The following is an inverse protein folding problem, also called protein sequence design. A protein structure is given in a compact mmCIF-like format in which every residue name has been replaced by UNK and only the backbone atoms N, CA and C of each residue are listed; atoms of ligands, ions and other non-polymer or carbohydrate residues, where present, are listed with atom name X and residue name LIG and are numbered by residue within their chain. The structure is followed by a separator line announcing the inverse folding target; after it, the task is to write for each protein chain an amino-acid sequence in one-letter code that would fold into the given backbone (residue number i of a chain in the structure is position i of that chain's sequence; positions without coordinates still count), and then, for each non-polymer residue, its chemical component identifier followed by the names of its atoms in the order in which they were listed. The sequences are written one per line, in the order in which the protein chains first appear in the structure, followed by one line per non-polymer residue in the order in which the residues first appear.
data_IF_560169145261
#
_entry.id   IF_560169145261
#
_cell.length_a   1.000
_cell.length_b   1.000
_cell.length_c   1.000
_cell.angle_alpha   90.00
_cell.angle_beta   90.00
_cell.angle_gamma   90.00
#
_symmetry.space_group_name_H-M   'P 1'
#
loop_
_entity.id
_entity.type
_entity.pdbx_description
1 polymer ?
#
# COMPACT_ATOMS: atom_id res chain seq x y z
N UNK A 1 2.96 -13.44 5.59
CA UNK A 1 3.89 -11.87 5.07
C UNK A 1 3.33 -12.51 3.91
N UNK A 2 3.57 -10.83 2.81
CA UNK A 2 3.44 -11.83 0.84
C UNK A 2 4.24 -12.22 0.86
N UNK A 3 5.71 -12.17 1.20
CA UNK A 3 6.74 -13.06 1.24
C UNK A 3 6.74 -14.68 1.13
N UNK A 4 5.48 -15.12 1.91
CA UNK A 4 5.46 -17.00 1.69
C UNK A 4 4.75 -16.73 0.30
N UNK A 5 4.66 -16.17 -0.55
CA UNK A 5 5.08 -16.24 -1.93
C UNK A 5 6.17 -16.43 -2.37
N UNK A 6 6.43 -17.45 -2.66
CA UNK A 6 7.98 -17.91 -3.44
C UNK A 6 8.41 -16.81 -4.47
N UNK A 7 9.62 -16.42 -4.55
CA UNK A 7 10.49 -15.42 -5.44
C UNK A 7 9.76 -14.22 -5.23
N UNK A 8 9.67 -13.50 -3.54
CA UNK A 8 9.78 -12.38 -3.46
C UNK A 8 10.58 -11.87 -2.45
N UNK A 9 11.21 -10.71 -2.04
CA UNK A 9 12.05 -10.45 -1.25
C UNK A 9 11.06 -8.92 -1.11
N UNK A 10 11.24 -8.42 0.40
CA UNK A 10 11.04 -7.10 0.58
C UNK A 10 11.78 -6.31 1.39
N UNK A 11 12.13 -4.79 1.07
CA UNK A 11 13.21 -4.02 1.53
C UNK A 11 12.53 -2.70 2.09
N UNK A 12 13.25 -2.35 3.28
CA UNK A 12 12.51 -1.01 3.69
C UNK A 12 13.97 -0.07 3.95
N UNK A 13 13.69 1.13 3.31
CA UNK A 13 14.93 2.02 3.83
C UNK A 13 13.72 3.24 4.65
N UNK A 14 13.81 4.29 5.43
CA UNK A 14 13.27 5.31 5.84
C UNK A 14 14.07 6.38 6.78
N UNK A 15 13.12 7.36 7.16
CA UNK A 15 14.08 8.70 8.15
C UNK A 15 12.90 8.50 9.05
N UNK A 16 13.13 7.88 10.39
CA UNK A 16 12.06 8.29 11.35
C UNK A 16 12.21 9.49 11.72
N UNK A 17 12.97 9.95 11.77
CA UNK A 17 13.34 11.73 12.24
C UNK A 17 12.19 12.48 11.66
N UNK A 18 12.34 12.56 9.91
CA UNK A 18 11.46 12.96 8.85
C UNK A 18 10.35 12.06 8.51
N UNK A 19 9.99 11.11 8.97
CA UNK A 19 8.49 10.17 9.30
C UNK A 19 8.37 10.35 7.85
N UNK A 20 9.25 9.22 7.04
CA UNK A 20 9.00 8.87 5.77
C UNK A 20 10.24 8.15 5.26
N UNK A 21 10.28 7.29 4.06
CA UNK A 21 10.60 5.80 3.60
C UNK A 21 9.97 5.40 2.31
N UNK A 22 10.57 4.58 1.93
CA UNK A 22 10.57 3.51 0.72
C UNK A 22 10.09 1.80 1.32
N UNK A 23 9.14 1.26 0.69
CA UNK A 23 8.76 0.03 0.91
C UNK A 23 9.72 -0.73 -0.46
N UNK A 24 10.37 -1.55 -1.30
CA UNK A 24 10.70 -2.33 -2.47
C UNK A 24 9.90 -3.73 -2.21
N UNK A 25 9.30 -3.79 -3.20
CA UNK A 25 8.81 -5.37 -2.73
C UNK A 25 10.25 -5.65 -4.85
N UNK A 26 11.07 -6.91 -4.13
CA UNK A 26 12.02 -7.26 -5.53
C UNK A 26 11.40 -8.56 -5.62
N UNK A 27 10.85 -8.89 -7.20
CA UNK A 27 11.46 -10.19 -7.56
C UNK A 27 12.04 -10.23 -8.77
N UNK A 28 13.10 -11.07 -8.55
CA UNK A 28 14.63 -11.15 -9.52
C UNK A 28 14.23 -11.81 -10.68
N UNK A 29 13.50 -12.97 -10.59
CA UNK A 29 13.07 -13.70 -11.57
C UNK A 29 11.69 -13.04 -12.79
N UNK A 30 11.68 -11.91 -11.99
CA UNK A 30 10.36 -11.27 -12.96
C UNK A 30 8.95 -12.02 -12.46
N UNK A 31 8.15 -11.05 -12.46
CA UNK A 31 6.97 -11.31 -12.29
C UNK A 31 5.61 -10.58 -12.86
N UNK A 32 4.38 -11.12 -13.73
CA UNK A 32 3.52 -10.92 -14.26
C UNK A 32 2.53 -9.73 -13.52
N UNK A 33 2.74 -8.77 -13.77
CA UNK A 33 2.58 -7.55 -13.12
C UNK A 33 0.85 -6.86 -13.52
N UNK A 34 0.16 -6.43 -12.88
CA UNK A 34 -1.05 -6.02 -12.99
C UNK A 34 -1.26 -4.37 -11.78
N UNK A 35 -2.17 -3.32 -12.02
CA UNK A 35 -2.12 -2.52 -11.56
C UNK A 35 -4.02 -1.94 -11.69
N UNK A 36 -4.65 -1.50 -10.59
CA UNK A 36 -5.84 -0.67 -10.50
C UNK A 36 -5.44 0.66 -9.43
N UNK A 37 -5.82 1.78 -10.31
CA UNK A 37 -5.82 3.13 -9.34
C UNK A 37 -6.62 3.41 -9.60
N UNK A 38 -7.44 3.58 -7.83
CA UNK A 38 -8.86 4.02 -7.88
C UNK A 38 -8.90 5.59 -7.54
N UNK A 39 -8.05 6.04 -6.13
CA UNK A 39 -8.00 7.44 -5.63
C UNK A 39 -8.02 8.40 -6.91
N UNK A 40 -8.34 9.65 -6.56
CA UNK A 40 -9.16 10.93 -7.32
C UNK A 40 -7.30 11.63 -7.17
N UNK A 41 -6.29 11.38 -6.76
CA UNK A 41 -5.47 11.95 -5.96
C UNK A 41 -3.57 11.36 -6.31
N UNK A 42 -3.89 10.46 -7.88
CA UNK A 42 -2.53 9.40 -7.30
C UNK A 42 -1.38 10.63 -7.70
N UNK A 43 -0.15 9.90 -7.17
CA UNK A 43 0.57 10.38 -7.60
C UNK A 43 1.69 8.22 -7.85
N UNK A 44 1.92 8.57 -9.42
CA UNK A 44 2.65 6.95 -10.07
C UNK A 44 4.03 7.05 -11.09
N UNK A 45 3.82 6.45 -11.10
CA UNK A 45 5.52 6.21 -11.84
C UNK A 45 5.12 4.41 -12.77
N UNK A 46 5.02 4.97 -14.47
CA UNK A 46 4.98 3.39 -15.14
C UNK A 46 4.32 2.71 -15.21
N UNK A 47 2.68 2.83 -14.45
CA UNK A 47 1.43 2.18 -14.29
C UNK A 47 1.22 2.24 -15.62
N UNK A 48 1.12 2.89 -16.68
CA UNK A 48 0.72 2.71 -18.16
C UNK A 48 1.60 0.99 -18.98
N UNK A 49 2.53 0.83 -18.82
CA UNK A 49 3.46 -0.01 -18.96
C UNK A 49 2.49 -1.52 -18.42
N UNK A 50 1.92 -1.49 -16.91
CA UNK A 50 0.93 -2.57 -16.82
C UNK A 50 0.22 -3.08 -17.30
N UNK A 51 -0.69 -2.08 -18.06
CA UNK A 51 -2.22 -2.22 -19.71
C UNK A 51 -1.66 -3.36 -19.89
N UNK A 52 -2.85 -4.63 -20.09
CA UNK A 52 -2.61 -6.05 -20.30
C UNK A 52 -2.38 -5.78 -22.32
N UNK A 53 -2.13 -4.54 -22.84
CA UNK A 53 -2.06 -4.40 -24.09
C UNK A 53 -0.51 -4.02 -24.23
N UNK A 54 0.12 -3.13 -23.19
CA UNK A 54 1.65 -3.03 -23.48
C UNK A 54 2.42 -4.49 -23.57
N UNK A 55 3.49 -4.05 -23.99
CA UNK A 55 4.77 -5.06 -24.03
C UNK A 55 5.11 -5.97 -23.00
N UNK A 56 5.23 -4.91 -21.78
CA UNK A 56 6.14 -5.38 -20.88
C UNK A 56 5.10 -6.35 -20.20
N UNK A 57 5.61 -7.42 -19.91
CA UNK A 57 5.18 -8.68 -19.35
C UNK A 57 5.26 -8.80 -17.94
N UNK A 58 6.46 -8.58 -17.32
CA UNK A 58 6.94 -8.52 -16.46
C UNK A 58 7.63 -7.63 -16.09
N UNK A 59 7.91 -7.38 -14.40
CA UNK A 59 8.42 -6.56 -13.55
C UNK A 59 9.41 -6.94 -12.23
N UNK A 60 11.11 -6.42 -12.11
CA UNK A 60 11.76 -6.90 -11.39
C UNK A 60 11.41 -6.41 -9.92
N UNK A 61 10.72 -5.05 -9.52
CA UNK A 61 9.95 -4.37 -8.46
C UNK A 61 8.94 -3.36 -8.85
N UNK A 62 8.36 -3.55 -7.10
CA UNK A 62 7.54 -2.41 -7.09
C UNK A 62 7.98 -1.32 -5.67
N UNK A 63 7.43 -0.47 -6.17
CA UNK A 63 8.10 0.77 -4.72
C UNK A 63 6.98 1.29 -4.81
N UNK A 64 6.75 1.35 -3.25
CA UNK A 64 5.98 2.13 -2.63
C UNK A 64 6.62 3.36 -1.59
N UNK A 65 6.02 4.37 -1.82
CA UNK A 65 6.98 5.62 -1.45
C UNK A 65 6.41 6.70 -0.74
N UNK A 66 7.15 7.33 0.36
CA UNK A 66 6.66 8.55 0.76
C UNK A 66 6.64 9.87 0.31
N UNK A 67 6.71 10.91 1.02
CA UNK A 67 7.13 12.00 0.43
C UNK A 67 6.64 12.97 -0.98
N UNK A 68 4.74 12.17 -1.46
CA UNK A 68 4.20 12.62 -2.42
C UNK A 68 5.08 12.39 -3.74
N UNK A 69 4.82 13.15 -4.71
CA UNK A 69 5.34 12.93 -5.82
C UNK A 69 6.89 12.86 -5.95
N UNK A 70 7.30 13.62 -5.11
CA UNK A 70 9.19 14.04 -4.57
C UNK A 70 9.65 13.08 -4.27
N UNK A 71 8.62 11.51 -3.97
CA UNK A 71 9.27 10.53 -3.32
C UNK A 71 9.19 9.68 -4.28
N UNK A 72 9.12 9.73 -5.52
CA UNK A 72 9.24 9.20 -7.20
C UNK A 72 10.93 8.43 -7.49
N UNK A 73 11.53 10.14 -6.52
CA UNK A 73 12.90 9.77 -7.08
C UNK A 73 13.72 8.95 -6.66
N UNK A 74 12.55 8.09 -5.52
CA UNK A 74 13.57 7.00 -4.83
C UNK A 74 13.58 6.10 -6.35
N UNK A 75 13.07 5.80 -6.62
CA UNK A 75 12.72 4.73 -8.15
C UNK A 75 14.14 4.95 -8.90
N UNK A 76 14.80 5.85 -9.10
CA UNK A 76 16.40 6.29 -9.77
C UNK A 76 17.06 5.07 -8.96
N UNK A 77 16.95 5.21 -7.71
CA UNK A 77 18.02 4.60 -6.73
C UNK A 77 17.88 2.55 -7.00
N UNK A 78 15.92 2.31 -7.02
CA UNK A 78 16.04 0.84 -7.32
C UNK A 78 16.08 0.58 -9.05
N UNK A 79 16.18 1.46 -9.61
CA UNK A 79 16.60 0.79 -10.96
C UNK A 79 17.86 0.82 -10.91
N UNK A 80 18.88 2.16 -9.91
CA UNK A 80 20.27 1.56 -10.45
C UNK A 80 20.56 0.21 -9.79
N UNK A 81 20.20 -0.08 -8.82
CA UNK A 81 20.34 -1.76 -8.08
C UNK A 81 19.76 -2.72 -9.27
N UNK A 82 18.71 -2.58 -9.51
CA UNK A 82 18.70 -3.84 -10.93
C UNK A 82 19.46 -3.71 -11.55
N UNK A 83 19.76 -2.15 -11.99
CA UNK A 83 20.38 -2.88 -13.72
C UNK A 83 22.24 -3.22 -13.31
N UNK A 84 22.56 -2.81 -12.07
CA UNK A 84 23.99 -3.52 -11.28
C UNK A 84 23.66 -4.92 -10.83
N UNK A 85 22.25 -5.62 -10.93
CA UNK A 85 22.14 -6.80 -10.72
C UNK A 85 21.83 -7.61 -11.97
N UNK A 86 21.89 -6.93 -13.02
CA UNK A 86 21.38 -7.60 -14.42
C UNK A 86 19.73 -7.79 -14.35
N UNK A 87 18.92 -7.23 -14.17
CA UNK A 87 17.89 -7.74 -13.82
C UNK A 87 17.17 -6.11 -14.64
N UNK A 88 16.18 -6.49 -15.59
CA UNK A 88 15.27 -5.83 -16.39
C UNK A 88 14.67 -6.31 -17.66
N UNK A 89 14.18 -5.61 -18.35
CA UNK A 89 13.68 -5.65 -19.44
C UNK A 89 14.60 -6.03 -20.75
N UNK A 90 14.89 -6.46 -21.62
CA UNK A 90 15.75 -6.93 -22.51
C UNK A 90 15.66 -5.80 -23.79
N UNK A 91 16.35 -5.11 -24.49
CA UNK A 91 16.09 -4.19 -24.93
C UNK A 91 16.91 -5.07 -26.67
N UNK A 92 17.55 -5.04 -26.47
CA UNK A 92 18.38 -5.69 -27.59
C UNK A 92 19.97 -4.73 -27.16
N UNK A 93 20.03 -3.66 -26.62
CA UNK A 93 20.92 -2.83 -26.34
C UNK A 93 21.26 -2.92 -24.88
N UNK A 94 20.34 -3.01 -24.23
CA UNK A 94 20.69 -3.04 -22.68
C UNK A 94 19.29 -4.12 -22.09
N UNK A 95 19.84 -4.51 -20.91
CA UNK A 95 18.25 -4.30 -19.68
C UNK A 95 18.26 -3.12 -18.98
N UNK A 96 16.51 -2.87 -19.42
CA UNK A 96 16.29 -1.88 -18.64
C UNK A 96 15.10 -2.05 -17.89
N UNK A 97 15.57 -1.46 -16.10
CA UNK A 97 14.53 -1.98 -15.32
C UNK A 97 13.50 -1.02 -15.29
N UNK A 98 12.43 -1.66 -15.24
CA UNK A 98 10.78 -1.28 -15.46
C UNK A 98 10.27 -1.28 -13.83
N UNK A 99 10.21 -0.22 -13.02
CA UNK A 99 10.12 -0.06 -11.80
C UNK A 99 8.55 0.09 -11.47
N UNK A 100 7.49 0.15 -11.63
CA UNK A 100 6.24 0.65 -11.49
C UNK A 100 6.38 1.49 -10.26
N UNK A 101 5.87 1.94 -9.64
CA UNK A 101 5.73 2.45 -8.29
C UNK A 101 4.41 4.00 -8.10
N UNK A 102 3.82 4.00 -6.92
CA UNK A 102 3.08 4.90 -6.38
C UNK A 102 3.39 5.49 -5.01
N UNK A 103 3.27 6.65 -4.97
CA UNK A 103 3.58 7.82 -3.27
C UNK A 103 2.30 7.77 -2.53
N UNK A 104 2.84 7.93 -1.35
CA UNK A 104 1.65 8.63 -0.08
C UNK A 104 2.02 9.91 0.27
N UNK A 105 1.22 10.67 0.65
CA UNK A 105 1.52 12.16 1.22
C UNK A 105 1.49 12.15 2.80
N UNK A 106 2.88 12.17 3.52
CA UNK A 106 3.34 11.93 4.83
C UNK A 106 3.93 13.51 5.13
N UNK A 107 3.83 14.48 4.24
CA UNK A 107 5.00 15.88 4.12
C UNK A 107 4.13 16.41 5.42
N UNK A 108 2.82 16.49 5.76
CA UNK A 108 1.89 16.86 7.07
C UNK A 108 1.88 16.37 8.49
N UNK A 109 2.70 15.10 8.25
CA UNK A 109 3.05 14.39 9.80
C UNK A 109 4.57 14.33 9.60
N UNK A 110 5.36 14.66 8.90
CA UNK A 110 6.80 14.55 8.58
C UNK A 110 7.22 15.80 8.25
N UNK A 111 8.45 15.68 7.72
CA UNK A 111 9.03 16.83 7.18
C UNK A 111 9.00 16.98 5.53
N UNK A 112 8.55 18.65 5.79
CA UNK A 112 8.25 18.96 3.75
C UNK A 112 9.89 18.71 3.50
N UNK A 113 10.96 19.68 3.91
CA UNK A 113 12.36 19.81 2.73
C UNK A 113 13.14 17.91 3.17
N UNK A 114 12.46 17.05 3.74
CA UNK A 114 13.37 15.61 3.36
C UNK A 114 12.34 14.74 2.84
N UNK A 115 12.21 13.95 1.94
CA UNK A 115 11.72 12.80 1.14
C UNK A 115 12.79 11.87 0.71
N UNK A 116 12.20 10.59 0.43
CA UNK A 116 12.80 9.61 -0.44
C UNK A 116 13.49 10.07 -1.20
N UNK A 117 14.88 9.78 -1.64
CA UNK A 117 15.50 9.95 -2.69
C UNK A 117 16.02 8.63 -3.64
N UNK A 118 16.85 8.91 -4.33
CA UNK A 118 17.47 7.25 -5.11
C UNK A 118 18.60 6.83 -4.23
N UNK A 119 19.16 7.49 -3.22
CA UNK A 119 20.24 6.62 -2.05
C UNK A 119 18.98 5.69 -1.45
N UNK A 120 18.27 6.32 -0.53
CA UNK A 120 16.99 5.98 0.06
C UNK A 120 16.62 4.27 -0.40
N UNK A 121 15.98 4.92 -2.07
CA UNK A 121 15.33 3.20 -2.93
C UNK A 121 16.81 2.66 -3.34
N UNK A 122 17.69 2.99 -3.44
CA UNK A 122 18.85 1.75 -3.29
C UNK A 122 18.72 0.82 -2.57
N UNK A 123 19.19 1.33 -1.05
CA UNK A 123 19.37 1.21 0.82
C UNK A 123 17.78 -0.01 1.21
N UNK A 124 17.04 0.29 0.58
CA UNK A 124 15.75 -0.38 0.14
C UNK A 124 15.87 -1.89 -0.14
N UNK A 125 16.43 -1.38 -1.43
CA UNK A 125 16.49 -2.93 -2.20
C UNK A 125 17.93 -3.81 -1.20
N UNK A 126 18.77 -3.16 -1.28
CA UNK A 126 19.73 -3.69 -0.64
C UNK A 126 19.53 -4.08 1.25
N UNK A 127 18.47 -3.65 1.77
CA UNK A 127 17.98 -4.51 2.91
C UNK A 127 16.40 -5.55 2.70
N UNK A 128 16.52 -5.72 1.44
CA UNK A 128 15.62 -6.38 0.81
C UNK A 128 15.59 -8.00 1.66
N UNK A 129 14.48 -8.57 2.50
CA UNK A 129 14.86 -9.63 2.81
C UNK A 129 13.41 -10.67 2.87
N UNK A 130 12.78 -12.05 3.03
CA UNK A 130 12.14 -12.88 3.19
C UNK A 130 11.32 -12.65 4.78
N UNK A 131 12.26 -11.88 5.37
CA UNK A 131 11.42 -11.46 6.86
C UNK A 131 10.65 -9.92 6.97
N UNK A 132 9.13 -9.71 6.41
CA UNK A 132 8.65 -8.53 6.53
C UNK A 132 8.28 -7.74 7.74
N UNK A 133 9.00 -6.48 7.98
CA UNK A 133 8.95 -5.83 9.16
C UNK A 133 7.45 -4.61 9.05
N UNK A 134 6.35 -4.90 10.12
CA UNK A 134 5.26 -3.84 9.93
C UNK A 134 5.38 -2.72 11.10
N UNK A 135 4.45 -2.33 10.60
CA UNK A 135 4.60 -0.75 11.57
C UNK A 135 5.08 0.45 10.56
N UNK A 136 5.42 1.42 11.91
CA UNK A 136 6.75 2.47 11.38
C UNK A 136 7.65 2.46 10.60
N UNK A 137 7.73 1.64 9.09
CA UNK A 137 9.11 1.53 8.30
C UNK A 137 8.55 1.33 6.71
N UNK A 138 9.69 2.06 6.29
CA UNK A 138 9.48 2.05 5.02
C UNK A 138 8.63 3.26 4.39
N UNK A 139 7.59 2.77 3.62
CA UNK A 139 6.27 3.80 3.13
C UNK A 139 5.40 3.90 4.51
N UNK A 140 5.42 3.00 5.29
CA UNK A 140 4.69 3.03 6.50
C UNK A 140 5.10 4.39 7.62
N UNK A 141 6.49 4.47 7.32
CA UNK A 141 6.92 5.54 8.47
C UNK A 141 6.18 6.27 9.25
N UNK A 142 5.57 7.26 8.08
CA UNK A 142 4.87 8.25 8.02
C UNK A 142 3.62 8.28 7.78
N UNK A 143 2.83 7.12 7.67
CA UNK A 143 1.65 7.05 7.48
C UNK A 143 0.50 7.19 8.59
N UNK A 144 -0.47 7.39 8.05
CA UNK A 144 -1.83 8.02 9.47
C UNK A 144 -3.25 8.39 8.95
N UNK A 145 -4.30 8.05 9.81
CA UNK A 145 -5.59 7.43 9.49
C UNK A 145 -6.47 8.22 9.97
N UNK A 146 -8.00 8.51 10.03
CA UNK A 146 -8.88 9.11 10.56
C UNK A 146 -8.59 10.49 10.62
N UNK A 147 -8.19 11.10 9.19
CA UNK A 147 -7.84 12.70 9.07
C UNK A 147 -9.47 13.63 8.75
N UNK A 148 -10.46 13.21 9.21
CA UNK A 148 -11.74 14.07 8.85
C UNK A 148 -11.79 15.20 9.57
N UNK A 149 -11.36 15.25 10.38
CA UNK A 149 -10.82 16.47 11.50
C UNK A 149 -9.76 17.29 11.63
N UNK A 150 -8.53 16.84 10.57
CA UNK A 150 -7.53 17.04 10.44
C UNK A 150 -6.33 16.50 11.21
N UNK A 151 -5.29 16.65 10.96
CA UNK A 151 -4.12 16.08 11.48
C UNK A 151 -3.98 15.40 13.45
N UNK A 152 -4.28 16.75 13.81
CA UNK A 152 -4.58 17.15 14.80
C UNK A 152 -5.21 15.91 15.93
N UNK A 153 -6.59 15.17 15.27
CA UNK A 153 -7.34 14.06 15.41
C UNK A 153 -6.82 12.44 14.76
N UNK A 154 -5.95 12.39 13.95
CA UNK A 154 -5.35 11.27 13.67
C UNK A 154 -4.80 10.85 14.50
N UNK A 155 -4.63 9.16 13.92
CA UNK A 155 -4.33 8.35 14.53
C UNK A 155 -3.11 7.54 13.67
N UNK A 156 -2.06 7.76 13.74
CA UNK A 156 -0.84 6.28 13.82
C UNK A 156 -0.98 5.42 12.67
N UNK A 157 -0.80 5.10 11.63
CA UNK A 157 -0.95 3.88 10.96
C UNK A 157 0.52 3.32 10.24
N UNK A 158 0.66 2.18 9.41
CA UNK A 158 1.94 2.02 8.83
C UNK A 158 2.07 1.01 7.74
N UNK A 159 3.09 -0.03 8.15
CA UNK A 159 3.08 -1.11 6.88
C UNK A 159 2.77 -2.24 7.93
N UNK A 160 1.63 -2.92 7.17
CA UNK A 160 0.70 -4.45 7.29
C UNK A 160 1.35 -5.70 6.54
N UNK A 161 1.09 -6.44 6.74
CA UNK A 161 0.84 -7.95 5.40
C UNK A 161 0.37 -9.04 6.11
N UNK A 162 -0.42 -9.47 5.73
CA UNK A 162 -0.74 -10.72 5.30
C UNK A 162 -0.29 -11.56 4.36
N UNK A 163 -0.79 -13.10 4.88
CA UNK A 163 -0.80 -13.99 3.14
C UNK A 163 -1.82 -15.45 3.82
N UNK A 164 -2.76 -16.28 2.83
CA UNK A 164 -3.41 -17.07 3.12
C UNK A 164 -2.38 -18.32 2.17
N UNK A 165 -2.49 -19.72 2.17
CA UNK A 165 -2.39 -20.75 1.71
C UNK A 165 -3.13 -21.52 1.65
N UNK A 166 -3.73 -21.75 0.13
CA UNK A 166 -5.39 -22.33 -0.42
C UNK A 166 -5.26 -23.66 -0.33
N UNK A 167 -6.22 -24.50 -0.45
CA UNK A 167 -6.11 -26.21 -0.39
C UNK A 167 -5.40 -26.91 -1.18
N UNK A 168 -5.22 -26.04 -2.46
CA UNK A 168 -4.70 -26.56 -3.47
C UNK A 168 -3.44 -26.42 -3.86
N UNK A 169 -2.31 -25.29 -2.79
CA UNK A 169 -1.85 -25.11 -1.79
C UNK A 169 -1.07 -23.54 -2.27
N UNK A 170 -1.85 -22.73 -3.40
CA UNK A 170 -1.31 -21.61 -4.18
C UNK A 170 -1.76 -20.64 -3.04
N UNK A 171 -0.59 -19.84 -3.08
CA UNK A 171 -0.43 -18.96 -2.13
C UNK A 171 -1.07 -17.23 -2.33
N UNK A 172 -1.67 -16.56 -1.81
CA UNK A 172 -2.11 -15.43 -1.73
C UNK A 172 -1.22 -14.37 -0.42
N UNK A 173 -0.36 -12.85 -1.08
CA UNK A 173 0.38 -12.35 0.27
C UNK A 173 -0.55 -10.98 -0.22
N UNK A 174 -0.28 -10.13 0.92
CA UNK A 174 -0.67 -8.71 0.55
C UNK A 174 0.36 -8.19 1.62
N UNK A 175 0.74 -6.81 1.01
CA UNK A 175 1.62 -5.89 1.63
C UNK A 175 1.13 -4.21 1.36
N UNK A 176 0.89 -3.84 2.46
CA UNK A 176 -0.04 -2.24 2.52
C UNK A 176 0.51 -1.22 3.44
N UNK A 177 0.55 -0.03 3.36
CA UNK A 177 1.05 1.06 3.30
C UNK A 177 -0.28 1.67 3.42
N UNK A 178 -0.67 2.47 4.90
CA UNK A 178 -2.07 2.76 5.12
C UNK A 178 -2.23 4.39 5.44
N UNK A 179 -1.81 4.92 4.59
CA UNK A 179 -1.89 6.52 4.70
C UNK A 179 -3.76 7.37 4.58
N UNK A 180 -4.56 6.63 4.99
CA UNK A 180 -6.19 7.16 4.44
C UNK A 180 -6.50 8.15 5.06
N UNK A 181 -7.53 8.69 4.60
CA UNK A 181 -8.27 9.56 5.30
C UNK A 181 -9.37 9.41 6.01
N UNK A 182 -10.07 8.07 5.76
CA UNK A 182 -10.93 7.65 6.44
C UNK A 182 -10.56 6.73 7.57
N UNK A 183 -11.18 6.35 8.34
CA UNK A 183 -11.11 4.68 9.18
C UNK A 183 -10.77 3.82 9.35
N UNK A 184 -9.99 2.90 10.09
CA UNK A 184 -9.67 1.61 9.62
C UNK A 184 -10.61 1.09 10.32
N UNK A 185 -11.19 -0.48 10.13
CA UNK A 185 -12.91 -0.70 10.63
C UNK A 185 -11.77 -3.12 10.85
N UNK A 186 -12.14 -3.25 11.70
CA UNK A 186 -12.14 -4.66 11.44
C UNK A 186 -13.26 -5.54 10.20
N UNK A 187 -12.32 -6.19 9.73
CA UNK A 187 -13.41 -7.09 8.55
C UNK A 187 -13.66 -8.57 9.18
N UNK A 188 -14.92 -8.89 9.97
CA UNK A 188 -14.79 -9.97 10.16
C UNK A 188 -15.17 -11.59 9.47
N UNK A 189 -15.54 -10.92 8.26
CA UNK A 189 -14.94 -11.87 7.27
C UNK A 189 -13.28 -12.23 6.69
N UNK A 190 -13.37 -11.47 6.60
CA UNK A 190 -11.48 -11.18 6.87
C UNK A 190 -10.40 -12.48 7.67
N UNK A 191 -11.12 -11.68 9.12
CA UNK A 191 -10.41 -12.16 10.16
C UNK A 191 -11.18 -13.20 10.57
N UNK A 192 -12.29 -14.18 10.18
CA UNK A 192 -13.31 -14.76 10.69
C UNK A 192 -13.60 -15.28 11.94
N UNK A 193 -13.50 -13.45 12.25
CA UNK A 193 -14.29 -13.51 13.53
C UNK A 193 -15.34 -13.28 14.11
N UNK A 194 -15.97 -14.01 15.36
CA UNK A 194 -17.82 -13.34 15.45
C UNK A 194 -18.12 -12.40 16.09
N UNK A 195 -18.73 -11.44 15.05
CA UNK A 195 -19.63 -10.62 16.00
C UNK A 195 -19.32 -9.31 14.46
N UNK A 196 -19.42 -7.86 14.63
CA UNK A 196 -19.89 -7.34 13.84
C UNK A 196 -18.55 -6.23 13.73
N UNK A 197 -18.22 -5.64 12.63
CA UNK A 197 -17.21 -4.68 12.04
C UNK A 197 -17.09 -3.16 13.51
N UNK A 198 -15.65 -3.44 13.94
CA UNK A 198 -15.09 -2.95 15.05
C UNK A 198 -14.01 -1.48 14.53
N UNK A 199 -14.42 -0.31 14.79
CA UNK A 199 -13.24 0.59 14.70
C UNK A 199 -12.22 -0.13 15.02
N UNK A 200 -10.73 -0.08 14.19
CA UNK A 200 -9.33 -0.31 14.84
C UNK A 200 -8.63 0.92 15.02
N UNK A 201 -8.99 2.11 14.31
CA UNK A 201 -8.33 3.40 14.24
C UNK A 201 -8.90 4.49 13.48
N UNK A 202 -8.86 5.67 13.93
CA UNK A 202 -9.42 6.49 12.64
C UNK A 202 -9.47 7.98 13.67
N UNK A 203 -10.90 8.46 13.29
CA UNK A 203 -10.90 9.79 13.67
C UNK A 203 -10.50 10.34 15.49
N UNK A 204 -10.32 10.87 16.07
CA UNK A 204 -10.40 10.80 17.44
C UNK A 204 -11.15 11.68 17.92
N UNK A 205 -11.88 11.70 19.06
CA UNK A 205 -12.31 12.92 19.85
C UNK A 205 -11.92 13.06 21.08
N UNK A 206 -11.39 14.55 20.79
CA UNK A 206 -10.24 15.37 21.46
C UNK A 206 -10.38 15.47 22.41
N UNK A 207 -11.80 15.55 23.12
CA UNK A 207 -12.40 15.88 24.18
C UNK A 207 -12.35 14.71 25.24
N UNK A 208 -12.54 13.45 24.77
CA UNK A 208 -12.62 12.20 25.56
C UNK A 208 -11.48 11.11 25.40
N UNK A 209 -10.80 11.14 24.19
CA UNK A 209 -9.84 10.48 23.50
C UNK A 209 -10.41 8.96 22.76
N UNK A 210 -11.92 9.06 22.57
CA UNK A 210 -12.62 7.80 21.95
C UNK A 210 -12.48 7.93 20.38
N UNK A 211 -13.17 7.00 19.25
CA UNK A 211 -13.21 7.27 18.31
C UNK A 211 -14.46 7.60 18.04
N UNK A 212 -14.29 8.36 16.70
CA UNK A 212 -15.71 8.87 16.15
C UNK A 212 -15.37 8.19 14.52
N UNK A 213 -16.67 8.10 13.91
CA UNK A 213 -16.95 7.67 12.89
C UNK A 213 -16.80 8.55 11.51
N UNK A 214 -16.26 8.30 10.92
CA UNK A 214 -16.06 9.58 9.82
C UNK A 214 -17.16 9.54 8.79
N UNK A 215 -17.72 8.79 9.05
CA UNK A 215 -19.14 8.23 8.18
C UNK A 215 -20.35 9.15 8.62
N UNK A 216 -20.20 9.05 10.34
CA UNK A 216 -21.22 9.77 10.68
C UNK A 216 -20.80 10.79 11.20
N UNK A 217 -19.70 11.71 11.00
CA UNK A 217 -19.29 13.49 10.78
C UNK A 217 -19.58 13.49 9.44
N UNK A 218 -19.48 12.95 8.06
CA UNK A 218 -20.00 13.19 6.87
C UNK A 218 -21.45 13.53 7.17
N UNK A 219 -22.30 12.87 7.88
CA UNK A 219 -23.94 13.08 8.19
C UNK A 219 -24.26 13.94 8.44
N UNK A 220 -23.17 14.38 9.77
CA UNK A 220 -23.76 15.37 10.71
C UNK A 220 -23.75 17.08 10.64
N UNK A 221 -24.70 17.75 10.09
CA UNK A 221 -24.94 18.90 9.40
C UNK A 221 -24.01 20.18 10.25
N UNK A 222 -23.02 19.80 11.17
CA UNK A 222 -22.41 20.35 12.08
C UNK A 222 -21.08 20.47 11.52
N UNK A 223 -20.29 19.78 10.78
CA UNK A 223 -19.21 19.21 10.65
C UNK A 223 -19.09 19.51 8.87
N UNK A 224 -20.58 19.30 8.39
CA UNK A 224 -20.63 19.55 6.88
C UNK A 224 -19.56 20.81 6.19
N UNK A 225 -19.61 21.76 6.59
CA UNK A 225 -19.05 22.96 6.58
C UNK A 225 -17.68 22.98 6.11
N UNK A 226 -16.96 21.75 6.91
CA UNK A 226 -15.40 21.35 6.72
C UNK A 226 -15.27 20.55 6.06
N UNK A 227 -15.94 19.93 5.42
CA UNK A 227 -15.52 19.38 4.68
C UNK A 227 -15.83 19.38 3.42
N UNK A 228 -16.22 20.78 2.95
CA UNK A 228 -15.63 21.30 1.15
C UNK A 228 -14.46 20.95 0.49
N UNK A 229 -14.57 21.66 -0.41
CA UNK A 229 -13.44 21.24 -1.57
C UNK A 229 -12.68 22.49 -1.77
N UNK A 230 -12.74 23.26 -0.32
CA UNK A 230 -11.39 24.53 0.19
C UNK A 230 -11.15 23.81 1.29
N UNK A 231 -11.25 22.43 1.63
CA UNK A 231 -10.38 22.42 3.29
C UNK A 231 -9.10 21.74 2.38
N UNK A 232 -7.88 22.01 2.53
CA UNK A 232 -6.84 22.00 2.30
C UNK A 232 -5.90 20.93 3.04
N UNK A 233 -6.37 20.65 4.28
CA UNK A 233 -6.29 19.88 5.43
C UNK A 233 -6.65 18.29 5.22
N UNK A 234 -7.22 18.25 4.18
CA UNK A 234 -8.60 17.39 3.55
C UNK A 234 -7.43 16.20 2.50
N UNK A 235 -6.71 17.13 1.77
CA UNK A 235 -5.93 16.74 0.70
C UNK A 235 -4.15 15.77 1.26
N UNK A 236 -3.85 15.08 0.10
CA UNK A 236 -2.78 14.26 0.79
C UNK A 236 -3.12 12.60 1.39
N UNK A 237 -4.47 11.74 1.13
CA UNK A 237 -4.37 10.56 1.95
C UNK A 237 -4.35 9.78 0.77
N UNK A 238 -3.34 8.61 1.36
CA UNK A 238 -3.29 7.30 0.07
C UNK A 238 -3.00 6.19 0.66
N UNK A 239 -3.80 5.10 0.40
CA UNK A 239 -3.39 3.62 1.01
C UNK A 239 -2.87 2.40 -0.30
N UNK A 240 -1.71 2.19 -0.16
CA UNK A 240 -0.63 1.71 -1.47
C UNK A 240 -0.48 0.38 -0.81
N UNK A 241 -0.98 -0.58 -1.77
CA UNK A 241 -0.97 -1.75 -1.71
C UNK A 241 -0.34 -2.67 -2.77
N UNK A 242 0.15 -4.25 -2.48
CA UNK A 242 1.00 -5.01 -3.71
C UNK A 242 0.11 -6.47 -3.30
N UNK A 243 -0.74 -7.11 -3.85
CA UNK A 243 -1.09 -8.09 -3.67
C UNK A 243 0.10 -8.97 -4.45
N UNK A 244 0.17 -10.01 -4.06
CA UNK A 244 0.97 -11.40 -4.73
C UNK A 244 0.29 -12.79 -4.98
N UNK A 245 0.75 -12.98 -5.43
CA UNK A 245 0.43 -14.76 -5.78
C UNK A 245 1.53 -15.79 -6.44
N UNK A 246 1.75 -16.94 -6.47
CA UNK A 246 2.62 -18.00 -7.14
C UNK A 246 1.71 -18.63 -7.83
N UNK A 247 0.57 -18.38 -8.86
CA UNK A 247 -0.28 -18.91 -9.54
C UNK A 247 0.62 -18.07 -10.93
N UNK A 248 0.19 -18.63 -12.14
CA UNK A 248 0.49 -18.55 -13.47
C UNK A 248 -0.55 -17.50 -13.99
N UNK A 249 -0.56 -15.59 -13.54
CA UNK A 249 -1.83 -15.52 -14.19
C UNK A 249 -1.36 -14.40 -16.13
N UNK A 250 -1.80 -13.82 -16.74
CA UNK A 250 -1.77 -13.14 -17.79
C UNK A 250 -2.15 -11.59 -16.94
N UNK A 251 -1.40 -10.87 -17.89
CA UNK A 251 -1.58 -9.37 -17.26
C UNK A 251 -2.94 -8.82 -16.80
N UNK A 252 -4.13 -9.72 -18.19
CA UNK A 252 -5.05 -8.94 -17.52
C UNK A 252 -5.47 -9.50 -16.46
N UNK A 253 -5.82 -10.69 -15.96
CA UNK A 253 -5.81 -11.30 -14.98
C UNK A 253 -4.99 -10.64 -13.67
N UNK A 254 -4.12 -10.42 -13.82
CA UNK A 254 -2.86 -9.84 -13.05
C UNK A 254 -4.00 -8.27 -12.31
N UNK A 255 -4.54 -7.18 -13.30
CA UNK A 255 -5.04 -6.58 -13.55
C UNK A 255 -6.40 -6.54 -13.05
N UNK A 256 -7.37 -7.71 -13.36
CA UNK A 256 -8.00 -8.58 -12.39
C UNK A 256 -8.07 -9.02 -11.10
N UNK A 257 -7.47 -9.36 -10.48
CA UNK A 257 -6.54 -9.59 -9.38
C UNK A 257 -6.75 -8.60 -8.34
N UNK A 258 -5.85 -6.85 -9.00
CA UNK A 258 -5.27 -5.65 -8.41
C UNK A 258 -7.11 -5.17 -7.99
N UNK A 259 -8.17 -5.17 -9.28
CA UNK A 259 -9.41 -4.77 -8.79
C UNK A 259 -10.32 -5.69 -8.08
N UNK A 260 -10.34 -6.61 -7.91
CA UNK A 260 -11.16 -7.41 -6.87
C UNK A 260 -10.60 -7.33 -6.07
N UNK A 261 -8.96 -7.19 -5.35
CA UNK A 261 -8.55 -6.91 -3.96
C UNK A 261 -8.62 -5.22 -3.50
N UNK A 262 -9.24 -4.27 -4.19
CA UNK A 262 -9.28 -2.84 -4.14
C UNK A 262 -10.77 -3.42 -2.67
N UNK A 263 -11.72 -4.17 -3.32
CA UNK A 263 -12.57 -4.74 -2.65
C UNK A 263 -12.69 -5.09 -1.14
N UNK A 264 -10.77 -5.41 -0.17
CA UNK A 264 -10.31 -5.18 0.81
C UNK A 264 -10.04 -4.17 1.00
N UNK A 265 -9.92 -2.99 0.81
CA UNK A 265 -9.83 -1.63 1.13
C UNK A 265 -10.83 -1.10 1.44
N UNK A 266 -11.81 -1.26 0.51
CA UNK A 266 -13.24 -0.97 0.97
C UNK A 266 -13.78 -1.55 2.21
N UNK A 267 -13.70 -2.97 2.33
CA UNK A 267 -14.40 -3.56 3.12
C UNK A 267 -13.81 -2.93 4.45
N UNK A 268 -12.94 -2.49 5.38
CA UNK A 268 -11.46 -1.95 5.81
C UNK A 268 -11.47 -0.56 6.46
N UNK A 269 -11.58 0.06 5.09
CA UNK A 269 -11.25 1.90 5.13
C UNK A 269 -12.33 2.78 4.61
N UNK A 270 -12.73 2.86 5.82
CA UNK A 270 -14.42 4.10 5.79
C UNK A 270 -14.45 5.42 5.63
N UNK A 271 -14.60 6.55 4.81
CA UNK A 271 -14.38 6.07 3.30
C UNK A 271 -13.23 6.13 2.74
N UNK A 272 -12.83 5.34 1.86
CA UNK A 272 -11.78 5.32 0.34
C UNK A 272 -12.21 5.12 -0.51
N UNK A 273 -11.25 5.42 -1.32
CA UNK A 273 -11.39 6.05 -2.96
C UNK A 273 -12.03 7.56 -2.85
N UNK A 274 -11.64 8.65 -2.16
CA UNK A 274 -12.22 9.44 -1.77
C UNK A 274 -11.34 10.64 -3.22
N UNK A 275 -12.17 11.73 -3.65
CA UNK A 275 -10.94 12.47 -4.56
C UNK A 275 -9.59 12.85 -3.79
N UNK A 276 -9.62 12.77 -2.34
CA UNK A 276 -8.55 12.72 -2.21
C UNK A 276 -7.71 12.18 -1.79
N UNK A 277 -8.52 10.48 -2.13
CA UNK A 277 -7.05 9.41 -2.00
C UNK A 277 -6.15 9.43 -3.31
N UNK A 278 -5.53 9.21 -3.48
CA UNK A 278 -4.16 8.12 -4.07
C UNK A 278 -4.43 6.66 -4.21
N UNK A 279 -5.25 5.95 -4.29
CA UNK A 279 -5.61 4.52 -3.47
C UNK A 279 -5.28 3.96 -5.23
N UNK A 280 -4.29 2.88 -4.56
CA UNK A 280 -3.54 1.91 -5.64
C UNK A 280 -3.18 1.06 -4.96
N UNK A 281 -3.53 -0.49 -5.77
CA UNK A 281 -3.11 -1.66 -6.14
C UNK A 281 -2.41 -2.08 -6.94
N UNK A 282 -1.21 -2.78 -6.66
CA UNK A 282 -0.14 -3.49 -7.35
C UNK A 282 -0.63 -5.17 -7.53
N UNK A 283 -0.57 -5.63 -8.68
CA UNK A 283 -1.02 -7.37 -8.53
C UNK A 283 0.67 -7.58 -9.27
N UNK A 284 0.82 -8.88 -8.63
CA UNK A 284 2.51 -9.10 -8.80
C UNK A 284 1.88 -11.09 -8.92
N UNK A 285 2.52 -12.19 -10.13
CA UNK A 285 2.25 -12.87 -10.06
C UNK A 285 3.45 -13.85 -10.55
N UNK A 286 3.72 -14.73 -9.82
CA UNK A 286 5.52 -15.09 -10.07
C UNK A 286 5.82 -16.90 -10.83
N UNK A 287 4.13 -16.95 -11.59
CA UNK A 287 3.98 -17.87 -11.82
C UNK A 287 4.94 -19.38 -12.23
N UNK A 288 4.51 -20.01 -10.82
CA UNK A 288 5.53 -21.15 -9.93
C UNK A 288 4.09 -22.73 -10.28
N UNK A 289 2.95 -22.34 -10.61
CA UNK A 289 1.95 -23.31 -10.58
C UNK A 289 0.90 -22.95 -11.32
N UNK A 290 -0.49 -23.39 -11.76
CA UNK A 290 -1.14 -23.53 -12.04
C UNK A 290 -1.96 -22.56 -11.22
N UNK A 291 -2.96 -21.08 -12.34
CA UNK A 291 -3.81 -20.76 -11.92
C UNK A 291 -5.26 -21.35 -10.87
N UNK A 292 -5.55 -20.76 -9.91
CA UNK A 292 -7.16 -21.46 -9.74
C UNK A 292 -8.14 -20.47 -9.72
N UNK A 293 -9.67 -21.02 -10.43
CA UNK A 293 -10.58 -20.07 -10.86
C UNK A 293 -10.07 -18.44 -10.15
N UNK A 294 -10.47 -17.73 -11.23
CA UNK A 294 -9.66 -16.11 -10.98
C UNK A 294 -10.86 -15.65 -9.53
N UNK A 295 -11.87 -15.99 -9.71
CA UNK A 295 -13.38 -15.75 -8.68
C UNK A 295 -12.74 -16.31 -7.31
N UNK A 296 -12.21 -17.53 -6.90
CA UNK A 296 -11.58 -17.24 -5.97
C UNK A 296 -10.27 -16.96 -5.12
N UNK A 297 -9.65 -16.55 -6.59
CA UNK A 297 -8.20 -16.49 -6.25
C UNK A 297 -8.22 -14.38 -5.54
N UNK A 298 -9.44 -14.24 -6.32
CA UNK A 298 -9.34 -12.56 -6.43
C UNK A 298 -10.49 -12.34 -4.83
N UNK A 299 -11.36 -13.16 -4.73
CA UNK A 299 -12.12 -13.27 -3.64
C UNK A 299 -11.23 -13.48 -2.11
N UNK A 300 -10.34 -14.39 -2.40
CA UNK A 300 -9.70 -14.38 -1.14
C UNK A 300 -8.05 -12.84 -1.39
N UNK A 301 -7.78 -12.88 -2.00
CA UNK A 301 -6.75 -11.63 -2.39
C UNK A 301 -7.49 -10.51 -1.64
N UNK A 302 -8.83 -10.08 -2.09
CA UNK A 302 -9.12 -9.07 -1.20
C UNK A 302 -9.55 -9.47 0.59
N UNK A 303 -9.39 -10.72 0.67
CA UNK A 303 -9.67 -11.12 2.32
C UNK A 303 -8.19 -10.98 2.93
N UNK A 304 -6.84 -11.06 1.85
CA UNK A 304 -5.77 -11.39 2.98
C UNK A 304 -5.24 -9.93 2.55
N UNK A 305 -5.71 -9.00 1.81
CA UNK A 305 -5.51 -7.23 1.94
C UNK A 305 -6.23 -6.73 3.25
N UNK A 306 -7.53 -7.08 3.50
CA UNK A 306 -8.06 -6.23 4.27
C UNK A 306 -7.12 -7.06 6.35
N UNK A 307 -6.93 -7.99 5.99
CA UNK A 307 -6.16 -8.82 6.98
C UNK A 307 -4.75 -7.60 6.68
N UNK A 308 -4.01 -7.66 5.99
CA UNK A 308 -3.08 -6.70 5.91
C UNK A 308 -3.36 -4.91 6.53
N UNK A 309 -4.32 -4.39 5.81
CA UNK A 309 -4.66 -3.38 6.08
C UNK A 309 -4.80 -2.85 7.82
N UNK A 310 -5.76 -4.51 8.30
CA UNK A 310 -5.95 -4.28 10.18
C UNK A 310 -4.61 -4.31 10.70
N UNK A 311 -3.62 -4.81 10.19
CA UNK A 311 -1.81 -5.17 10.72
C UNK A 311 -1.16 -3.96 10.75
N UNK A 312 -1.26 -3.03 9.53
CA UNK A 312 -1.06 -1.91 9.48
C UNK A 312 -1.08 -0.83 10.49
N UNK A 313 -1.92 -0.90 11.08
CA UNK A 313 -2.47 -0.18 12.13
C UNK A 313 -2.11 -0.38 13.27
N UNK A 314 -2.65 -2.07 13.56
CA UNK A 314 -2.24 -2.55 15.00
C UNK A 314 -0.39 -2.84 15.24
N UNK A 315 0.16 -2.75 13.70
CA UNK A 315 1.65 -3.21 14.53
C UNK A 315 2.14 -1.30 14.56
N UNK A 316 1.22 -0.41 13.99
CA UNK A 316 1.95 0.81 14.11
C UNK A 316 1.88 1.29 15.86
N UNK A 317 3.03 2.05 15.66
CA UNK A 317 3.35 2.44 16.86
C UNK A 317 3.51 4.13 17.33
N UNK A 318 3.30 5.00 17.91
CA UNK A 318 2.80 6.33 18.38
C UNK A 318 4.02 7.35 17.42
N UNK A 319 4.01 8.00 16.94
CA UNK A 319 5.29 8.51 16.31
C UNK A 319 4.52 10.04 15.78
N UNK A 320 5.29 11.03 15.53
CA UNK A 320 5.08 12.62 14.94
C UNK A 320 4.00 12.81 15.63
N UNK A 321 3.96 13.11 16.81
CA UNK A 321 2.37 13.38 18.16
C UNK A 321 1.22 12.46 17.84
N UNK A 322 0.72 11.94 16.88
CA UNK A 322 -0.07 10.75 16.75
C UNK A 322 -0.04 9.18 17.50
N UNK A 323 -1.38 9.54 18.20
CA UNK A 323 -1.06 8.02 18.66
C UNK A 323 -1.67 6.39 18.22
N UNK A 324 -0.77 5.49 18.62
CA UNK A 324 -1.25 4.36 17.64
C UNK A 324 -2.76 3.42 18.35
N UNK A 325 -2.76 2.75 17.32
CA UNK A 325 -4.29 1.82 17.93
C UNK A 325 -3.86 0.99 19.07
N UNK A 326 -3.07 0.41 19.25
CA UNK A 326 -2.31 0.13 20.83
C UNK A 326 -1.41 0.90 21.50
#
# INVERSE_FOLDING_TARGET
MITAVTGLTVGHAHDLEALTGVTVILTPAGAVAGVDVRGGAPGTRETDLLVPEAMVDQVHAIALCGGSAFGLAAVTGVMQWLAEHGYGFETGVARVPIVPAAVLFDLALGRADRFPDAAMGYAACVAASTLVAEGCVGAGAGASVGKALGMPAAMKSGLGTASEILPDGTVVGALVAVNAYGDVWRDPVATRTPGGSVQLAGVRDRANGGLLSTMDLLRDPRFQPAFGSSNRDALGNTTLAVVATDACLSKAEARKLAQMAQDGLARTIRPIHTPFDGDTVFALATAQRPAPPMVMLGSLAADVLACAVERAVLMARSAGGLPSAM
#
